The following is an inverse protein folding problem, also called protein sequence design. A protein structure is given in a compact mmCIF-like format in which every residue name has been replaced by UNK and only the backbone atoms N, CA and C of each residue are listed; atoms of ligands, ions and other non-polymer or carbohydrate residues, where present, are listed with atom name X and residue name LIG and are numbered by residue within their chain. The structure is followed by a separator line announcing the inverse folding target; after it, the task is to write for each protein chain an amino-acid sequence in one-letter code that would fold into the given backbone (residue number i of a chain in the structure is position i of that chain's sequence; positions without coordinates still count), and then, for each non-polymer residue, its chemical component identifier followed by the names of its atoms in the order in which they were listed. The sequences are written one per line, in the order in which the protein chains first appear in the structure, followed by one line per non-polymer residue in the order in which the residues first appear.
data_IF_258051594632
#
_entry.id   IF_258051594632
#
_cell.length_a   1.000
_cell.length_b   1.000
_cell.length_c   1.000
_cell.angle_alpha   90.00
_cell.angle_beta   90.00
_cell.angle_gamma   90.00
#
_symmetry.space_group_name_H-M   'P 1'
#
loop_
_entity.id
_entity.type
_entity.pdbx_description
1 polymer ?
#
# COMPACT_ATOMS: atom_id res chain seq x y z
N UNK A 1 -9.27 -0.98 -17.10
CA UNK A 1 -8.39 -1.57 -16.19
C UNK A 1 -7.32 -2.74 -17.20
N UNK A 2 -6.15 -2.51 -16.96
CA UNK A 2 -5.13 -3.44 -16.71
C UNK A 2 -5.43 -4.82 -15.71
N UNK A 3 -5.20 -6.16 -16.71
CA UNK A 3 -5.51 -7.14 -15.48
C UNK A 3 -4.28 -7.07 -14.44
N UNK A 4 -4.60 -7.20 -13.51
CA UNK A 4 -3.39 -7.23 -12.62
C UNK A 4 -2.70 -9.09 -12.45
N UNK A 5 -1.50 -9.17 -12.62
CA UNK A 5 -0.81 -10.45 -12.61
C UNK A 5 -1.49 -11.09 -11.04
N UNK A 6 -1.28 -12.63 -11.55
CA UNK A 6 -1.95 -13.90 -10.55
C UNK A 6 -1.15 -13.45 -9.62
N UNK A 7 0.54 -13.47 -9.43
CA UNK A 7 1.55 -13.18 -8.55
C UNK A 7 1.18 -12.32 -7.84
N UNK A 8 0.91 -10.35 -8.44
CA UNK A 8 0.61 -10.15 -7.66
C UNK A 8 -0.87 -9.58 -6.52
N UNK A 9 -1.81 -10.28 -7.30
CA UNK A 9 -3.17 -10.58 -6.49
C UNK A 9 -2.01 -11.63 -5.25
N UNK A 10 -1.68 -12.75 -5.31
CA UNK A 10 -1.31 -13.29 -4.34
C UNK A 10 -0.07 -12.41 -3.58
N UNK A 11 0.38 -11.80 -3.65
CA UNK A 11 1.35 -10.52 -2.96
C UNK A 11 0.29 -9.39 -2.23
N UNK A 12 -0.48 -9.51 -2.67
CA UNK A 12 -1.61 -8.44 -2.20
C UNK A 12 -2.47 -9.28 -1.02
N UNK A 13 -2.60 -10.43 -1.14
CA UNK A 13 -3.63 -10.69 0.32
C UNK A 13 -2.91 -10.55 1.58
N UNK A 14 -3.94 -10.28 2.33
CA UNK A 14 -3.83 -10.44 3.80
C UNK A 14 -3.61 -8.83 3.86
N UNK A 15 -3.30 -7.74 3.12
CA UNK A 15 -2.95 -6.44 3.73
C UNK A 15 -4.46 -5.53 3.79
N UNK A 16 -4.11 -4.93 5.33
CA UNK A 16 -4.97 -4.21 6.07
C UNK A 16 -4.78 -2.76 6.15
N UNK A 17 -4.05 -2.20 5.20
CA UNK A 17 -3.28 -0.45 5.56
C UNK A 17 -2.10 -0.33 4.39
N UNK A 18 -2.65 0.77 3.95
CA UNK A 18 -1.76 1.36 2.85
C UNK A 18 -1.59 2.75 2.97
N UNK A 19 -0.52 2.91 2.87
CA UNK A 19 0.31 3.94 2.93
C UNK A 19 1.56 4.05 1.42
N UNK A 20 0.49 5.75 1.23
CA UNK A 20 1.53 6.51 0.15
C UNK A 20 2.37 6.52 0.55
N UNK A 21 3.86 6.33 0.05
CA UNK A 21 5.24 6.70 0.87
C UNK A 21 6.52 6.42 -0.12
N UNK A 22 7.54 7.10 -0.97
CA UNK A 22 8.35 6.29 -1.50
C UNK A 22 9.50 6.17 -1.00
N UNK A 23 10.58 5.45 -1.40
CA UNK A 23 11.07 4.56 -0.58
C UNK A 23 12.00 5.03 0.64
N UNK A 24 12.45 6.48 0.58
CA UNK A 24 12.73 7.35 1.69
C UNK A 24 12.08 7.74 2.75
N UNK A 25 10.73 8.15 2.27
CA UNK A 25 9.86 7.74 3.29
C UNK A 25 9.57 6.26 4.26
N UNK A 26 9.54 5.36 3.40
CA UNK A 26 8.99 3.97 4.06
C UNK A 26 10.54 3.87 4.69
N UNK A 27 11.73 4.13 4.34
CA UNK A 27 13.12 4.15 5.38
C UNK A 27 12.61 4.43 6.62
N UNK A 28 12.40 5.67 6.44
CA UNK A 28 12.52 6.80 7.63
C UNK A 28 11.20 6.17 9.08
N UNK A 29 10.16 5.77 7.98
CA UNK A 29 8.99 5.45 9.17
C UNK A 29 9.24 3.44 9.64
N UNK A 30 10.04 2.91 8.89
CA UNK A 30 10.92 1.43 9.11
C UNK A 30 11.75 2.04 10.47
N UNK A 31 12.66 2.79 10.42
CA UNK A 31 13.55 3.35 11.42
C UNK A 31 13.07 4.31 12.70
N UNK A 32 11.52 5.17 12.39
CA UNK A 32 11.22 5.44 13.76
C UNK A 32 10.54 4.58 14.29
N UNK A 33 9.89 3.32 13.87
CA UNK A 33 8.88 2.57 14.27
C UNK A 33 9.57 1.13 15.07
N UNK A 34 10.85 1.11 14.89
CA UNK A 34 11.86 -0.09 14.70
C UNK A 34 12.26 0.64 16.35
N UNK A 35 12.97 2.16 16.38
CA UNK A 35 13.24 2.79 17.23
C UNK A 35 12.16 2.92 18.64
N UNK A 36 10.91 2.99 18.22
CA UNK A 36 9.56 2.85 19.17
C UNK A 36 9.64 1.11 19.63
N UNK A 37 10.28 0.50 19.27
CA UNK A 37 10.13 -0.59 20.44
C UNK A 37 9.18 -1.51 19.13
N UNK A 38 8.90 -1.25 17.92
CA UNK A 38 7.93 -1.85 17.00
C UNK A 38 8.08 -2.88 16.80
N UNK A 39 7.40 -3.84 16.27
CA UNK A 39 8.08 -4.86 15.31
C UNK A 39 7.74 -4.70 13.50
N UNK A 40 9.22 -4.79 12.82
CA UNK A 40 9.21 -4.57 11.45
C UNK A 40 9.53 -5.46 10.63
N UNK A 41 8.65 -6.39 9.64
CA UNK A 41 9.02 -7.41 9.02
C UNK A 41 8.97 -6.97 7.36
N UNK A 42 10.11 -6.53 7.23
CA UNK A 42 10.25 -5.96 5.61
C UNK A 42 10.38 -7.46 4.68
N UNK A 43 9.61 -6.95 3.35
CA UNK A 43 9.40 -8.20 2.26
C UNK A 43 11.08 -7.31 1.33
N UNK A 44 11.39 -9.14 1.31
CA UNK A 44 12.81 -8.69 0.51
C UNK A 44 12.62 -8.41 -0.87
N UNK A 45 11.21 -8.02 -1.51
CA UNK A 45 10.92 -7.62 -3.01
C UNK A 45 9.74 -7.08 -3.02
N UNK A 46 9.50 -5.91 -4.08
CA UNK A 46 8.33 -5.43 -4.56
C UNK A 46 7.85 -5.72 -5.73
N UNK A 47 6.24 -4.97 -6.34
CA UNK A 47 6.71 -5.06 -7.68
C UNK A 47 5.91 -3.70 -8.03
N UNK A 48 5.78 -4.11 -9.72
CA UNK A 48 5.36 -2.33 -10.55
C UNK A 48 4.67 -2.37 -11.54
N UNK A 49 3.30 -2.65 -10.85
CA UNK A 49 1.70 -3.10 -11.71
C UNK A 49 1.63 -1.53 -12.52
N UNK A 50 1.49 -1.49 -13.51
CA UNK A 50 0.34 -0.31 -14.46
C UNK A 50 -0.95 -0.75 -13.95
N UNK A 51 -1.26 0.15 -12.91
CA UNK A 51 -2.95 0.28 -12.64
C UNK A 51 -3.60 1.00 -13.57
N UNK A 52 -3.60 1.52 -14.81
CA UNK A 52 -4.54 1.93 -15.41
C UNK A 52 -3.31 2.51 -16.90
N UNK A 53 -4.33 3.96 -17.87
CA UNK A 53 -3.57 4.40 -18.80
C UNK A 53 -4.60 5.41 -18.57
N UNK A 54 -3.96 6.64 -18.86
CA UNK A 54 -4.33 8.72 -18.70
C UNK A 54 -3.86 8.88 -20.23
N UNK A 55 -4.65 9.33 -21.09
CA UNK A 55 -4.68 10.35 -22.59
C UNK A 55 -3.74 9.36 -23.78
N UNK A 56 -3.62 8.00 -23.28
CA UNK A 56 -2.54 6.44 -23.71
C UNK A 56 -0.70 6.83 -23.09
N UNK A 57 -1.00 7.37 -22.11
CA UNK A 57 0.43 7.14 -21.17
C UNK A 57 -0.08 5.85 -19.93
N UNK A 58 0.76 5.07 -19.83
CA UNK A 58 0.50 4.30 -18.19
C UNK A 58 0.54 4.98 -17.43
N UNK A 59 -0.15 4.63 -16.24
CA UNK A 59 -0.08 4.94 -14.28
C UNK A 59 0.82 4.01 -14.39
N UNK A 60 1.71 3.89 -13.54
CA UNK A 60 2.43 2.98 -12.90
C UNK A 60 2.73 3.26 -11.54
N UNK A 61 3.03 2.24 -10.72
CA UNK A 61 3.05 2.66 -8.94
C UNK A 61 4.28 1.16 -8.95
N UNK A 62 5.52 1.78 -7.88
CA UNK A 62 5.78 0.31 -7.31
C UNK A 62 4.84 0.51 -5.69
N UNK A 63 4.76 -1.19 -5.11
CA UNK A 63 4.32 -1.38 -4.48
C UNK A 63 5.52 -2.73 -3.36
N UNK A 64 5.61 -2.08 -2.59
CA UNK A 64 6.40 -2.89 -1.24
C UNK A 64 5.33 -3.15 -0.04
N UNK A 65 5.69 -4.29 0.53
CA UNK A 65 5.00 -4.59 2.05
C UNK A 65 6.17 -4.51 3.12
N UNK A 66 5.31 -4.68 4.26
CA UNK A 66 5.61 -4.97 4.98
C UNK A 66 4.81 -5.22 6.46
N UNK A 67 4.99 -6.33 7.20
CA UNK A 67 4.66 -6.65 8.97
C UNK A 67 5.11 -5.55 9.90
N UNK A 68 3.96 -5.45 10.16
CA UNK A 68 3.94 -4.55 11.45
C UNK A 68 3.29 -4.57 12.51
N UNK A 69 3.57 -5.37 13.48
CA UNK A 69 2.83 -5.57 14.56
C UNK A 69 1.69 -6.58 14.21
N UNK A 70 1.98 -7.62 13.36
CA UNK A 70 1.18 -8.49 12.45
C UNK A 70 0.55 -8.13 11.61
N UNK A 71 0.44 -6.90 11.39
CA UNK A 71 -0.21 -6.41 10.37
C UNK A 71 0.15 -6.06 8.60
N UNK A 72 0.15 -6.58 7.85
CA UNK A 72 0.47 -6.57 6.87
C UNK A 72 0.21 -4.86 6.10
N UNK A 73 1.65 -4.37 5.65
CA UNK A 73 0.94 -2.89 5.16
C UNK A 73 1.69 -2.89 3.98
N UNK A 74 0.95 -1.70 3.09
CA UNK A 74 1.16 -2.04 1.53
C UNK A 74 2.00 -0.80 1.47
N UNK A 75 2.99 -0.14 1.24
CA UNK A 75 3.76 0.94 0.63
C UNK A 75 3.40 1.14 -1.00
N UNK A 76 3.26 2.29 -1.07
CA UNK A 76 2.56 2.37 -2.53
C UNK A 76 3.36 3.72 -2.74
N UNK A 77 3.70 3.79 -4.36
CA UNK A 77 4.83 5.25 -5.06
C UNK A 77 4.18 5.06 -6.34
N UNK A 78 3.88 6.12 -7.05
CA UNK A 78 3.67 6.98 -8.02
C UNK A 78 4.99 6.76 -8.95
N UNK A 79 4.90 5.62 -9.85
CA UNK A 79 6.51 5.89 -10.34
C UNK A 79 6.47 6.32 -12.00
N UNK A 80 5.25 6.61 -12.84
CA UNK A 80 4.96 7.09 -13.68
C UNK A 80 4.74 8.72 -14.23
N UNK A 81 5.38 8.88 -15.68
CA UNK A 81 5.59 10.56 -15.95
C UNK A 81 4.23 11.03 -15.83
N UNK A 82 3.07 10.11 -16.01
CA UNK A 82 1.45 10.74 -15.68
C UNK A 82 1.37 9.88 -14.83
N UNK A 83 0.46 10.60 -13.57
CA UNK A 83 0.00 10.14 -11.92
C UNK A 83 -1.42 10.31 -12.08
N UNK A 84 -2.31 9.61 -11.62
CA UNK A 84 -3.75 9.68 -11.73
C UNK A 84 -4.06 9.00 -9.92
N UNK A 85 -4.36 9.58 -9.16
CA UNK A 85 -4.43 8.99 -7.64
C UNK A 85 -5.77 8.30 -7.82
N UNK A 86 -6.92 8.97 -8.74
CA UNK A 86 -8.13 8.16 -9.14
C UNK A 86 -8.13 6.47 -9.56
N UNK A 87 -7.35 6.28 -10.49
CA UNK A 87 -6.92 5.03 -11.27
C UNK A 87 -6.27 4.12 -9.84
N UNK A 88 -5.50 4.69 -9.46
CA UNK A 88 -5.19 4.31 -8.35
C UNK A 88 -5.34 3.68 -7.70
N UNK A 89 -6.76 4.33 -6.87
CA UNK A 89 -7.71 4.17 -5.63
C UNK A 89 -8.33 3.25 -6.41
N UNK A 90 -8.92 3.22 -7.21
CA UNK A 90 -10.07 2.08 -8.30
C UNK A 90 -8.86 1.22 -8.34
N UNK A 91 -7.74 0.91 -8.32
CA UNK A 91 -6.73 -0.27 -8.69
C UNK A 91 -7.03 -0.98 -7.35
N UNK A 92 -6.47 -0.07 -6.04
CA UNK A 92 -6.43 -0.73 -4.93
C UNK A 92 -7.68 -1.00 -4.62
N UNK A 93 -8.90 -0.40 -4.51
CA UNK A 93 -10.12 -1.03 -3.77
C UNK A 93 -10.54 -2.47 -4.78
N UNK A 94 -9.94 -2.67 -6.07
CA UNK A 94 -10.58 -3.76 -6.72
C UNK A 94 -8.97 -5.09 -6.05
N UNK A 95 -7.97 -4.69 -6.19
CA UNK A 95 -7.08 -5.57 -5.91
C UNK A 95 -6.71 -6.31 -3.99
N UNK A 96 -7.11 -5.20 -3.14
CA UNK A 96 -7.08 -4.98 -2.23
C UNK A 96 -8.08 -4.57 -1.22
N UNK A 97 -8.88 -5.26 -1.54
CA UNK A 97 -10.62 -5.24 -0.73
C UNK A 97 -10.28 -5.16 0.67
N UNK A 98 -9.32 -6.25 1.42
CA UNK A 98 -9.33 -6.38 2.97
C UNK A 98 -8.73 -5.01 3.46
N UNK A 99 -8.36 -4.22 2.89
CA UNK A 99 -8.07 -2.85 3.34
C UNK A 99 -9.17 -1.95 3.29
N UNK A 100 -10.32 -2.12 3.06
CA UNK A 100 -12.05 -1.74 2.77
C UNK A 100 -12.04 -1.38 4.67
N UNK A 101 -12.49 -0.47 4.96
CA UNK A 101 -12.85 0.16 5.95
C UNK A 101 -14.74 -0.08 5.64
N UNK A 102 -15.25 -0.24 6.57
CA UNK A 102 -17.07 -0.64 6.61
C UNK A 102 -17.57 1.05 6.11
N UNK A 103 -16.93 1.86 6.07
CA UNK A 103 -17.92 3.26 5.20
C UNK A 103 -17.24 3.35 3.72
N UNK A 104 -16.56 2.06 3.67
CA UNK A 104 -16.37 1.65 1.97
C UNK A 104 -15.09 3.16 1.81
N UNK A 105 -14.39 3.25 2.76
CA UNK A 105 -13.09 4.11 2.17
C UNK A 105 -12.15 3.21 2.38
N UNK A 106 -10.47 3.07 1.83
CA UNK A 106 -9.81 2.47 2.19
C UNK A 106 -8.76 2.96 2.84
N UNK A 107 -8.38 2.09 4.06
CA UNK A 107 -7.45 2.10 5.03
C UNK A 107 -6.44 2.94 4.73
N UNK A 108 -6.26 4.05 3.96
CA UNK A 108 -5.25 4.51 3.45
C UNK A 108 -4.56 5.83 3.66
N UNK A 109 -3.69 6.38 3.70
CA UNK A 109 -3.01 7.52 3.97
C UNK A 109 -1.74 7.68 3.36
N UNK A 110 -1.03 9.16 3.56
CA UNK A 110 0.23 9.46 3.80
C UNK A 110 1.56 8.54 4.87
N UNK A 111 2.70 8.95 4.27
CA UNK A 111 3.78 8.65 5.34
C UNK A 111 3.51 9.14 6.52
N UNK A 112 2.97 10.62 6.81
CA UNK A 112 2.62 11.04 8.00
C UNK A 112 2.08 11.07 8.52
N UNK A 113 0.70 9.99 8.24
CA UNK A 113 -0.31 9.48 9.48
C UNK A 113 -0.64 8.05 9.08
N UNK A 114 1.11 7.47 9.48
CA UNK A 114 0.98 5.68 9.15
C UNK A 114 0.38 5.54 10.37
N UNK A 115 0.50 6.06 11.62
CA UNK A 115 -0.18 5.70 13.10
C UNK A 115 -1.46 5.34 12.97
N UNK A 116 -2.46 6.16 12.20
CA UNK A 116 -3.73 6.24 11.85
C UNK A 116 -3.84 4.72 11.34
N UNK A 117 -3.45 4.41 10.11
CA UNK A 117 -3.06 2.88 9.18
C UNK A 117 -3.13 1.96 10.34
N UNK A 118 -1.98 2.26 10.85
CA UNK A 118 -1.70 1.15 12.12
C UNK A 118 -2.76 1.15 12.24
N UNK A 119 -3.30 1.88 13.30
CA UNK A 119 -4.28 1.96 14.34
C UNK A 119 -5.70 0.79 13.94
N UNK A 120 -6.29 1.73 12.45
CA UNK A 120 -7.26 1.24 11.87
C UNK A 120 -7.46 -0.81 11.55
N UNK A 121 -5.51 -0.68 11.37
CA UNK A 121 -5.38 -2.39 10.47
C UNK A 121 -5.61 -3.01 11.64
N UNK A 122 -5.32 -2.75 12.89
CA UNK A 122 -5.40 -3.28 13.96
C UNK A 122 -6.78 -3.79 14.71
N UNK A 123 -7.55 -2.99 14.12
CA UNK A 123 -8.84 -3.51 14.14
C UNK A 123 -9.91 -3.98 14.08
N UNK A 124 -9.15 -3.99 12.30
CA UNK A 124 -9.55 -5.01 11.62
C UNK A 124 -9.35 -6.44 11.48
N UNK A 125 -8.32 -6.57 12.24
CA UNK A 125 -7.68 -8.15 12.61
C UNK A 125 -8.38 -8.51 13.58
N UNK A 126 -9.18 -7.72 14.51
CA UNK A 126 -9.64 -8.39 15.43
C UNK A 126 -10.78 -9.18 15.21
#
# INVERSE_FOLDING_TARGET
MTKTSDEVKTYLEGVTGIVEANSFETMCLWQRWRDNGKTWVSTGHGYGPTVGTLAGMPVCISILTATVDGCKILFIDPTSQVVDHRLIETWLKLNVPSALRKDGYLNKTDAMNFSNVLATAKEQAT
#
